data_IF_326197876508
#
_entry.id   IF_326197876508
#
_cell.length_a   1.000
_cell.length_b   1.000
_cell.length_c   1.000
_cell.angle_alpha   90.00
_cell.angle_beta   90.00
_cell.angle_gamma   90.00
#
_symmetry.space_group_name_H-M   'P 1'
#
loop_
_entity.id
_entity.type
_entity.pdbx_description
1 polymer ?
#
# COMPACT_ATOMS: atom_id res chain seq x y z
N UNK A 1 -7.55 -20.86 -8.39
CA UNK A 1 -7.49 -20.44 -7.05
C UNK A 1 -6.78 -20.18 -6.43
N UNK A 2 -6.98 -18.81 -5.36
CA UNK A 2 -5.54 -18.24 -5.10
C UNK A 2 -4.76 -18.89 -4.04
N UNK A 3 -3.60 -18.35 -4.22
CA UNK A 3 -2.31 -19.14 -3.47
C UNK A 3 -1.84 -18.23 -2.46
N UNK A 4 -1.38 -18.23 -1.40
CA UNK A 4 -1.06 -17.49 0.03
C UNK A 4 -1.76 -16.21 0.22
N UNK A 5 -2.59 -16.43 0.78
CA UNK A 5 -3.91 -15.63 1.04
C UNK A 5 -3.16 -14.41 2.21
N UNK A 6 -3.23 -13.43 2.26
CA UNK A 6 -2.22 -12.37 2.97
C UNK A 6 -2.77 -11.78 4.39
N UNK A 7 -4.66 -12.23 4.38
CA UNK A 7 -5.37 -12.77 5.55
C UNK A 7 -4.98 -13.56 6.73
N UNK A 8 -4.49 -14.60 6.40
CA UNK A 8 -4.03 -16.07 6.81
C UNK A 8 -2.47 -16.32 7.09
N UNK A 9 -1.92 -16.28 5.96
CA UNK A 9 -0.85 -16.20 5.97
C UNK A 9 0.60 -15.43 6.65
N UNK A 10 1.36 -15.90 7.50
CA UNK A 10 1.91 -14.69 8.19
C UNK A 10 3.06 -14.36 6.97
N UNK A 11 2.85 -12.69 7.08
CA UNK A 11 3.69 -12.13 6.37
C UNK A 11 4.25 -10.91 6.99
N UNK A 12 3.02 -9.92 7.79
CA UNK A 12 3.58 -8.53 8.60
C UNK A 12 4.81 -9.15 9.62
N UNK A 13 6.13 -8.57 9.56
CA UNK A 13 6.92 -8.93 10.67
C UNK A 13 7.09 -7.84 11.61
N UNK A 14 6.48 -8.16 12.70
CA UNK A 14 6.46 -7.37 14.00
C UNK A 14 7.35 -7.69 15.02
N UNK A 15 7.89 -6.90 16.11
CA UNK A 15 8.54 -7.02 17.34
C UNK A 15 7.97 -7.08 18.31
N UNK A 16 8.10 -8.65 18.82
CA UNK A 16 7.23 -9.27 20.01
C UNK A 16 7.71 -8.70 21.47
N UNK A 17 9.01 -7.96 21.69
CA UNK A 17 9.75 -8.11 22.95
C UNK A 17 10.62 -7.18 23.01
N UNK A 18 10.90 -6.93 24.05
CA UNK A 18 12.23 -5.56 24.28
C UNK A 18 13.78 -5.87 23.88
N UNK A 19 13.83 -7.39 23.42
CA UNK A 19 14.97 -7.76 23.31
C UNK A 19 15.16 -7.85 21.61
N UNK A 20 14.15 -7.32 21.10
CA UNK A 20 14.25 -7.12 19.11
C UNK A 20 14.09 -8.58 18.56
N UNK A 21 13.38 -9.51 19.63
CA UNK A 21 12.70 -11.08 18.50
C UNK A 21 11.77 -10.29 17.54
N UNK A 22 11.73 -10.87 16.78
CA UNK A 22 10.91 -11.11 15.75
C UNK A 22 9.89 -12.55 15.08
N UNK A 23 8.68 -12.01 15.09
CA UNK A 23 7.67 -13.06 14.57
C UNK A 23 6.96 -12.31 13.31
N UNK A 24 6.75 -13.28 12.22
CA UNK A 24 5.88 -12.77 11.29
C UNK A 24 4.59 -13.38 11.77
N UNK A 25 3.48 -12.55 11.18
CA UNK A 25 2.29 -12.73 12.08
C UNK A 25 1.37 -12.41 10.40
N UNK A 26 -0.21 -13.27 10.63
CA UNK A 26 -1.01 -12.46 9.50
C UNK A 26 -1.17 -11.17 9.16
N UNK A 27 -2.33 -10.84 8.53
CA UNK A 27 -2.92 -9.43 8.90
C UNK A 27 -4.03 -9.74 9.96
N UNK A 28 -5.07 -10.43 9.95
CA UNK A 28 -5.85 -10.99 10.39
C UNK A 28 -5.31 -10.95 11.97
N UNK A 29 -3.99 -11.94 12.41
CA UNK A 29 -3.70 -11.78 13.28
C UNK A 29 -2.90 -10.50 13.87
N UNK A 30 -2.39 -9.61 13.06
CA UNK A 30 -1.59 -8.23 12.93
C UNK A 30 -2.97 -7.58 13.78
N UNK A 31 -4.19 -7.57 13.28
CA UNK A 31 -5.45 -6.38 13.85
C UNK A 31 -5.50 -6.62 15.21
N UNK A 32 -5.51 -7.91 15.23
CA UNK A 32 -6.51 -8.89 16.56
C UNK A 32 -5.26 -8.14 17.91
N UNK A 33 -3.98 -8.41 17.62
CA UNK A 33 -2.86 -8.57 18.27
C UNK A 33 -2.12 -6.81 18.26
N UNK A 34 -2.37 -6.07 17.50
CA UNK A 34 -1.20 -5.05 17.22
C UNK A 34 -1.20 -4.07 18.45
N UNK A 35 -1.78 -4.17 19.09
CA UNK A 35 -1.57 -3.38 20.84
C UNK A 35 -0.33 -4.17 21.70
N UNK A 36 -0.24 -5.49 20.87
CA UNK A 36 0.82 -6.58 21.67
C UNK A 36 2.08 -6.05 20.94
N UNK A 37 2.17 -5.55 19.78
CA UNK A 37 3.75 -5.74 19.05
C UNK A 37 4.68 -4.42 19.69
N UNK A 38 5.40 -4.19 19.88
CA UNK A 38 6.26 -3.17 19.65
C UNK A 38 7.11 -2.27 18.60
N UNK A 39 7.05 -2.94 17.79
CA UNK A 39 7.28 -2.10 16.49
C UNK A 39 7.26 -2.90 15.15
N UNK A 40 7.64 -2.47 13.93
CA UNK A 40 7.90 -3.26 12.86
C UNK A 40 9.21 -4.34 12.86
N UNK A 41 9.46 -5.20 12.36
CA UNK A 41 10.55 -5.90 12.45
C UNK A 41 10.96 -6.24 11.08
N UNK A 42 10.73 -5.63 10.05
CA UNK A 42 10.95 -6.19 8.17
C UNK A 42 12.66 -5.91 7.94
N UNK A 43 12.72 -6.13 7.05
CA UNK A 43 14.10 -5.98 6.09
C UNK A 43 14.87 -4.53 6.27
N UNK A 44 13.79 -3.98 6.31
CA UNK A 44 14.51 -2.09 6.10
C UNK A 44 13.14 -1.20 6.60
N UNK A 45 13.71 -0.36 7.06
CA UNK A 45 12.63 0.80 7.38
C UNK A 45 12.16 1.09 6.17
N UNK A 46 12.30 1.17 5.06
CA UNK A 46 11.58 1.83 3.99
C UNK A 46 10.18 0.36 3.72
N UNK A 47 10.79 -0.68 3.91
CA UNK A 47 9.92 -1.79 4.19
C UNK A 47 8.58 -1.42 5.19
N UNK A 48 9.01 -1.66 6.51
CA UNK A 48 7.98 -1.24 7.49
C UNK A 48 7.60 0.29 6.99
N UNK A 49 7.83 0.90 6.50
CA UNK A 49 6.79 2.04 6.27
C UNK A 49 6.10 1.72 5.11
N UNK A 50 5.76 1.01 3.93
CA UNK A 50 5.05 0.85 2.91
C UNK A 50 4.21 -0.63 3.70
N UNK A 51 4.73 -1.19 4.46
CA UNK A 51 3.72 -2.35 4.84
C UNK A 51 2.81 -0.81 5.85
N UNK A 52 3.35 -0.15 6.38
CA UNK A 52 2.05 0.49 7.11
C UNK A 52 1.22 0.77 6.77
N UNK A 53 1.96 1.79 5.84
CA UNK A 53 0.81 2.39 5.29
C UNK A 53 -0.30 1.53 4.35
N UNK A 54 -0.12 0.51 4.02
CA UNK A 54 -1.50 -0.85 3.71
C UNK A 54 -2.14 -1.00 4.61
N UNK A 55 -1.45 -1.14 5.74
CA UNK A 55 -2.50 -1.44 7.33
C UNK A 55 -3.34 0.15 8.00
N UNK A 56 -2.69 1.22 7.74
CA UNK A 56 -3.55 2.71 7.66
C UNK A 56 -4.37 2.31 6.92
N UNK A 57 -4.26 2.00 5.39
CA UNK A 57 -5.38 2.00 4.12
C UNK A 57 -6.70 1.08 4.45
N UNK A 58 -6.76 -0.07 5.37
CA UNK A 58 -7.04 -0.34 6.21
C UNK A 58 -8.08 0.26 7.23
N UNK A 59 -7.12 1.00 7.82
CA UNK A 59 -7.87 1.44 8.86
C UNK A 59 -8.87 2.49 8.47
N UNK A 60 -8.11 3.71 7.84
CA UNK A 60 -9.12 4.70 6.51
C UNK A 60 -10.33 4.15 6.20
N UNK A 61 -10.04 3.10 5.79
CA UNK A 61 -11.18 2.36 4.52
C UNK A 61 -12.37 1.94 5.79
N UNK A 62 -12.03 1.71 7.12
CA UNK A 62 -12.89 0.80 7.54
C UNK A 62 -13.57 2.08 8.66
N UNK A 63 -12.98 2.85 9.18
CA UNK A 63 -13.38 3.85 10.07
C UNK A 63 -14.01 5.29 9.23
N UNK A 64 -13.69 5.15 8.08
CA UNK A 64 -14.59 6.22 7.46
C UNK A 64 -16.05 5.80 6.88
N UNK A 65 -16.65 4.37 7.45
CA UNK A 65 -17.77 4.12 7.04
C UNK A 65 -18.85 3.16 8.97
N UNK A 66 -17.46 3.03 9.61
CA UNK A 66 -17.78 2.61 11.05
C UNK A 66 -17.18 3.30 11.98
N UNK A 67 -18.10 3.48 12.96
CA UNK A 67 -17.26 3.84 14.26
C UNK A 67 -16.48 3.11 15.39
N UNK A 68 -16.02 3.33 16.26
CA UNK A 68 -15.68 2.69 17.27
C UNK A 68 -15.86 0.88 17.72
N UNK A 69 -17.33 1.56 17.82
CA UNK A 69 -18.56 0.54 17.93
C UNK A 69 -18.30 -0.68 17.36
N UNK A 70 -18.16 -0.25 15.73
CA UNK A 70 -18.54 -1.28 14.92
C UNK A 70 -19.58 -1.22 13.88
N UNK A 71 -20.78 -0.43 14.78
CA UNK A 71 -21.92 0.36 13.81
C UNK A 71 -21.50 1.23 12.68
N UNK A 72 -22.42 0.89 11.61
CA UNK A 72 -21.75 1.79 9.78
C UNK A 72 -22.70 3.25 10.51
N UNK A 73 -22.07 4.09 9.77
CA UNK A 73 -22.71 5.73 9.90
C UNK A 73 -23.85 5.70 9.56
N UNK A 74 -24.29 6.42 9.19
CA UNK A 74 -26.37 6.57 8.86
C UNK A 74 -26.39 7.37 7.71
N UNK A 75 -25.19 8.31 7.32
CA UNK A 75 -24.84 9.05 5.95
C UNK A 75 -24.81 8.38 4.74
N UNK A 76 -24.18 6.97 4.70
CA UNK A 76 -24.78 6.27 3.50
C UNK A 76 -25.11 4.55 3.70
N UNK A 77 -25.95 4.21 2.50
CA UNK A 77 -26.00 2.68 2.48
C UNK A 77 -24.87 1.76 1.91
N UNK A 78 -24.53 0.92 2.55
CA UNK A 78 -23.38 0.42 2.29
C UNK A 78 -24.12 -1.42 1.20
N UNK A 79 -23.17 -2.22 0.66
CA UNK A 79 -23.34 -3.34 -0.23
C UNK A 79 -22.86 -3.72 1.16
N UNK A 80 -22.67 -5.39 0.46
CA UNK A 80 -22.56 -6.28 1.00
C UNK A 80 -21.18 -6.89 1.49
N UNK A 81 -20.32 -6.03 0.39
CA UNK A 81 -19.04 -5.67 0.96
C UNK A 81 -18.61 -4.57 1.47
N UNK A 82 -19.58 -4.13 2.43
CA UNK A 82 -19.16 -3.21 3.60
C UNK A 82 -18.92 -1.47 2.99
N UNK A 83 -19.09 -1.51 1.42
CA UNK A 83 -18.51 -0.50 0.27
C UNK A 83 -19.92 0.92 -0.09
N UNK A 84 -19.76 1.68 0.10
CA UNK A 84 -20.84 2.85 0.12
C UNK A 84 -20.93 2.82 -0.93
N UNK A 85 -22.37 2.62 -1.54
CA UNK A 85 -23.10 3.08 -2.58
C UNK A 85 -22.86 4.14 -3.09
N UNK A 86 -22.96 5.59 -1.97
CA UNK A 86 -23.05 6.84 -2.84
C UNK A 86 -22.44 7.60 -1.99
N UNK A 87 -21.92 8.81 -2.49
CA UNK A 87 -20.74 9.55 -1.75
C UNK A 87 -21.65 10.43 -0.68
N UNK A 88 -20.87 11.12 0.59
CA UNK A 88 -21.91 11.32 1.40
C UNK A 88 -22.63 12.92 1.08
N UNK A 89 -23.55 12.93 1.57
CA UNK A 89 -24.37 14.54 1.24
C UNK A 89 -23.47 15.53 1.66
N UNK A 90 -23.56 16.62 1.30
CA UNK A 90 -23.01 17.44 1.78
C UNK A 90 -23.47 18.02 2.93
N UNK A 91 -25.02 18.20 2.98
CA UNK A 91 -25.44 18.75 4.01
C UNK A 91 -25.26 17.84 5.28
N UNK A 92 -24.83 16.37 5.30
CA UNK A 92 -24.25 15.70 6.08
C UNK A 92 -22.76 15.82 6.98
N UNK A 93 -21.79 16.45 5.98
CA UNK A 93 -20.63 15.98 6.10
C UNK A 93 -20.06 16.93 7.29
N UNK A 94 -20.66 17.95 8.16
CA UNK A 94 -20.42 18.62 9.33
C UNK A 94 -20.52 17.53 10.26
N UNK A 95 -21.79 16.90 10.18
CA UNK A 95 -22.09 15.49 11.47
C UNK A 95 -21.21 14.69 11.39
N UNK A 96 -20.52 14.03 9.99
CA UNK A 96 -20.00 13.21 9.81
C UNK A 96 -18.60 13.44 10.24
N UNK A 97 -18.17 14.95 10.35
CA UNK A 97 -16.31 15.02 10.50
C UNK A 97 -16.45 14.99 12.31
N UNK A 98 -17.87 15.42 12.82
CA UNK A 98 -17.75 15.35 14.18
C UNK A 98 -17.21 13.73 14.73
N UNK A 99 -18.34 12.85 13.72
CA UNK A 99 -18.24 11.57 14.18
C UNK A 99 -17.19 10.65 14.25
N UNK A 100 -16.45 11.61 13.12
CA UNK A 100 -15.08 10.45 12.41
C UNK A 100 -13.83 11.09 13.78
N UNK A 101 -14.47 12.18 14.17
CA UNK A 101 -13.15 13.11 16.02
C UNK A 101 -13.91 11.93 17.01
N UNK A 102 -14.87 11.74 17.36
CA UNK A 102 -15.44 11.29 17.92
C UNK A 102 -15.08 9.34 18.12
N UNK A 103 -14.92 9.00 16.75
CA UNK A 103 -14.78 7.88 16.42
C UNK A 103 -12.80 7.64 17.15
N UNK A 104 -12.08 8.42 16.24
CA UNK A 104 -10.47 8.38 16.99
C UNK A 104 -10.56 8.40 18.31
N UNK A 105 -10.74 9.56 19.00
CA UNK A 105 -11.22 9.38 20.36
C UNK A 105 -11.65 8.30 20.81
N UNK A 106 -12.47 7.57 20.57
CA UNK A 106 -12.82 6.18 21.40
C UNK A 106 -11.88 4.88 20.71
N UNK A 107 -11.00 4.69 20.06
CA UNK A 107 -10.12 3.92 19.09
C UNK A 107 -9.21 4.39 20.15
N UNK A 108 -8.97 5.62 20.17
CA UNK A 108 -7.62 5.79 21.03
C UNK A 108 -7.33 5.33 22.43
N UNK A 109 -9.14 5.48 23.30
CA UNK A 109 -9.37 4.86 24.52
C UNK A 109 -9.32 3.49 24.54
N UNK A 110 -10.23 2.50 24.02
CA UNK A 110 -10.29 1.20 23.97
C UNK A 110 -8.71 0.54 23.72
N UNK A 111 -7.32 1.17 23.04
CA UNK A 111 -6.53 0.57 22.95
C UNK A 111 -6.53 -0.60 22.01
N UNK A 112 -7.07 -0.93 21.59
CA UNK A 112 -7.61 -2.08 20.26
C UNK A 112 -8.67 -1.57 19.19
N UNK A 113 -8.32 -2.66 17.78
CA UNK A 113 -8.86 -2.83 17.23
C UNK A 113 -10.28 -3.32 17.49
N UNK A 114 -11.39 -2.70 16.74
CA UNK A 114 -12.83 -3.71 17.11
C UNK A 114 -12.54 -4.61 15.68
N UNK A 115 -13.70 -5.85 16.40
CA UNK A 115 -14.02 -6.84 15.19
C UNK A 115 -14.25 -6.66 13.85
N UNK A 116 -15.08 -5.58 13.72
CA UNK A 116 -15.38 -4.76 12.07
C UNK A 116 -14.43 -4.80 11.66
N UNK A 117 -13.09 -4.45 11.78
CA UNK A 117 -11.73 -4.37 10.58
C UNK A 117 -11.57 -6.07 10.57
N UNK A 118 -11.57 -6.86 11.09
CA UNK A 118 -11.88 -8.18 10.65
C UNK A 118 -12.39 -8.34 9.75
N UNK A 119 -14.33 -8.04 10.31
CA UNK A 119 -14.83 -8.38 9.08
C UNK A 119 -15.07 -7.83 8.42
N UNK A 120 -14.61 -6.24 8.02
CA UNK A 120 -14.47 -5.84 7.03
C UNK A 120 -13.63 -6.55 5.72
N UNK A 121 -11.79 -7.11 6.37
CA UNK A 121 -10.89 -7.86 5.84
C UNK A 121 -11.78 -9.07 4.80
N UNK A 122 -12.56 -10.22 5.30
CA UNK A 122 -13.62 -10.94 5.92
C UNK A 122 -14.17 -11.05 3.93
N UNK A 123 -14.55 -9.47 4.34
CA UNK A 123 -15.36 -9.67 3.33
C UNK A 123 -15.36 -9.66 1.70
N UNK A 124 -13.49 -8.88 1.58
CA UNK A 124 -12.89 -8.81 0.92
C UNK A 124 -11.51 -10.01 0.66
N UNK A 125 -11.46 -11.00 1.26
CA UNK A 125 -11.01 -11.64 1.29
C UNK A 125 -9.99 -12.49 0.21
N UNK A 126 -11.11 -12.50 -1.67
CA UNK A 126 -10.32 -13.16 -2.39
C UNK A 126 -9.58 -11.85 -3.04
N UNK A 127 -9.11 -10.66 -2.38
CA UNK A 127 -8.71 -9.71 -2.83
C UNK A 127 -7.35 -9.78 -2.43
N UNK A 128 -6.82 -10.26 -1.78
CA UNK A 128 -6.07 -10.76 -0.72
C UNK A 128 -5.21 -12.10 -0.86
N UNK A 129 -4.95 -13.03 -1.96
CA UNK A 129 -4.11 -13.41 -2.41
C UNK A 129 -2.73 -12.96 -3.36
N UNK A 130 -1.62 -13.74 -2.88
CA UNK A 130 -0.45 -13.27 -3.49
C UNK A 130 -0.28 -13.42 -4.64
N UNK A 131 -0.99 -14.67 -4.89
CA UNK A 131 -1.12 -15.25 -6.52
C UNK A 131 -2.32 -15.78 -6.57
N UNK A 132 -3.07 -15.18 -7.79
CA UNK A 132 -4.09 -15.10 -8.12
C UNK A 132 -3.97 -14.84 -9.71
N UNK A 133 -5.10 -15.65 -10.31
CA UNK A 133 -5.04 -15.52 -11.47
C UNK A 133 -6.31 -14.06 -12.08
N UNK A 134 -6.96 -13.98 -10.97
CA UNK A 134 -8.24 -12.60 -11.77
C UNK A 134 -8.06 -11.34 -10.61
N UNK A 135 -7.70 -11.73 -9.10
CA UNK A 135 -7.85 -10.98 -8.52
C UNK A 135 -5.99 -10.49 -7.29
N UNK A 136 -5.08 -10.69 -8.16
CA UNK A 136 -3.69 -10.36 -7.54
C UNK A 136 -3.15 -9.65 -6.65
N UNK A 137 -3.31 -9.50 -5.48
CA UNK A 137 -3.11 -8.63 -4.24
C UNK A 137 -1.60 -7.79 -4.93
N UNK A 138 -2.14 -6.58 -5.11
CA UNK A 138 -1.27 -5.09 -5.73
C UNK A 138 -0.29 -5.53 -7.35
N UNK A 139 -1.04 -6.09 -7.81
CA UNK A 139 -0.62 -6.74 -9.27
C UNK A 139 -2.04 -6.52 -10.03
N UNK A 140 -1.42 -6.85 -11.40
CA UNK A 140 -2.45 -6.62 -12.37
C UNK A 140 -2.20 -8.33 -13.10
N UNK A 141 -3.35 -8.77 -13.89
CA UNK A 141 -3.96 -9.93 -14.20
C UNK A 141 -2.86 -9.81 -15.96
N UNK A 142 -2.69 -11.50 -15.88
CA UNK A 142 -2.41 -11.78 -17.40
C UNK A 142 -2.83 -10.83 -18.78
N UNK A 143 -4.21 -10.67 -18.24
CA UNK A 143 -5.24 -10.41 -19.65
C UNK A 143 -4.57 -8.10 -19.67
N UNK A 144 -4.24 -8.50 -18.40
CA UNK A 144 -3.89 -6.66 -18.17
C UNK A 144 -2.81 -5.74 -19.47
N UNK A 145 -1.81 -6.77 -19.42
CA UNK A 145 -0.28 -6.82 -19.79
C UNK A 145 -0.31 -7.81 -21.45
N UNK A 146 -1.46 -7.96 -22.10
CA UNK A 146 -1.18 -8.53 -23.42
C UNK A 146 -0.81 -7.61 -24.25
N UNK A 147 -0.06 -8.23 -25.45
CA UNK A 147 0.54 -7.36 -26.55
C UNK A 147 -0.35 -6.37 -26.80
N UNK A 148 -1.33 -6.71 -27.06
CA UNK A 148 -2.05 -5.72 -28.00
C UNK A 148 -2.27 -4.27 -26.91
N UNK A 149 -2.00 -4.02 -25.58
CA UNK A 149 -2.42 -3.23 -24.60
C UNK A 149 -0.87 -2.40 -24.52
N UNK A 150 0.00 -2.99 -25.02
CA UNK A 150 1.40 -2.82 -24.45
C UNK A 150 2.44 -1.91 -25.66
N UNK A 151 3.27 -0.68 -25.46
CA UNK A 151 4.20 -0.66 -26.49
C UNK A 151 5.47 -1.26 -27.30
N UNK A 152 5.21 -2.45 -26.36
CA UNK A 152 6.43 -3.62 -26.80
C UNK A 152 5.72 -5.07 -26.84
N UNK A 153 5.77 -6.22 -27.47
CA UNK A 153 5.79 -7.38 -27.22
C UNK A 153 5.11 -7.97 -25.87
N UNK A 154 6.25 -7.86 -24.66
CA UNK A 154 5.98 -8.29 -23.21
C UNK A 154 6.26 -7.30 -22.37
N UNK A 155 5.72 -7.51 -21.03
CA UNK A 155 6.53 -6.42 -19.88
C UNK A 155 8.05 -6.62 -19.74
N UNK A 156 8.83 -5.71 -19.35
CA UNK A 156 9.75 -5.69 -18.90
C UNK A 156 10.16 -7.01 -18.30
N UNK A 157 10.61 -7.67 -18.16
CA UNK A 157 11.22 -8.51 -17.39
C UNK A 157 12.21 -8.13 -15.73
N UNK A 158 11.84 -8.43 -14.88
CA UNK A 158 12.62 -7.85 -13.32
C UNK A 158 13.07 -9.14 -12.63
N UNK A 159 14.64 -9.60 -12.51
CA UNK A 159 14.59 -11.09 -11.62
C UNK A 159 14.26 -10.60 -10.27
N UNK A 160 14.11 -11.74 -9.34
CA UNK A 160 13.29 -11.48 -8.00
C UNK A 160 14.51 -10.90 -7.26
N UNK A 161 16.15 -10.76 -7.36
CA UNK A 161 16.96 -10.06 -6.85
C UNK A 161 16.72 -8.71 -6.84
N UNK A 162 15.90 -8.02 -7.88
CA UNK A 162 16.00 -6.54 -7.89
C UNK A 162 14.42 -5.96 -6.98
N UNK A 163 13.90 -7.24 -7.07
CA UNK A 163 12.68 -6.65 -5.97
C UNK A 163 13.04 -6.73 -4.69
N UNK A 164 13.72 -7.67 -3.94
CA UNK A 164 14.19 -7.11 -3.19
C UNK A 164 15.46 -6.77 -2.74
N UNK A 165 15.01 -5.43 -1.96
CA UNK A 165 16.02 -4.34 -1.83
C UNK A 165 17.26 -4.24 -0.54
N UNK A 166 17.46 -5.48 0.08
CA UNK A 166 18.33 -5.62 0.88
C UNK A 166 20.03 -6.21 0.17
N UNK A 167 19.53 -6.34 -0.90
CA UNK A 167 20.40 -6.54 -1.78
C UNK A 167 21.43 -4.76 -2.74
N UNK A 168 22.40 -4.48 -2.55
CA UNK A 168 23.02 -3.51 -3.43
C UNK A 168 22.37 -3.62 -5.42
N UNK A 169 21.65 -2.32 -5.43
CA UNK A 169 21.21 -1.72 -6.32
C UNK A 169 22.23 -2.42 -7.50
N UNK A 170 23.46 -2.56 -7.25
CA UNK A 170 24.53 -2.85 -8.03
C UNK A 170 23.94 -4.30 -8.90
N UNK A 171 23.85 -4.89 -10.06
CA UNK A 171 24.42 -6.02 -10.47
C UNK A 171 25.48 -6.68 -10.23
N UNK A 172 26.91 -6.15 -9.92
CA UNK A 172 27.96 -6.31 -10.34
C UNK A 172 28.72 -6.73 -8.74
N UNK A 173 27.44 -6.04 -7.74
CA UNK A 173 28.43 -5.99 -6.06
C UNK A 173 27.70 -7.05 -4.90
N UNK A 174 28.44 -7.86 -4.76
CA UNK A 174 28.05 -9.18 -3.66
C UNK A 174 27.51 -7.62 -2.74
N UNK A 175 26.08 -8.15 -2.37
CA UNK A 175 25.81 -7.35 -0.93
C UNK A 175 26.79 -8.02 0.39
N UNK A 176 27.55 -6.72 1.20
CA UNK A 176 28.79 -7.08 2.21
C UNK A 176 28.26 -7.49 3.47
N UNK A 177 27.19 -7.29 3.56
CA UNK A 177 26.25 -7.50 4.78
C UNK A 177 25.04 -8.17 4.78
N UNK A 178 24.57 -9.14 4.25
CA UNK A 178 23.93 -9.88 3.31
C UNK A 178 24.18 -11.11 3.86
N UNK A 179 23.82 -12.23 5.08
CA UNK A 179 24.60 -13.51 5.49
C UNK A 179 23.68 -14.26 4.50
N UNK A 180 22.57 -14.10 4.21
CA UNK A 180 21.40 -15.03 3.89
C UNK A 180 22.23 -15.61 2.41
N UNK A 181 23.28 -14.89 1.53
CA UNK A 181 23.34 -15.59 0.40
C UNK A 181 25.27 -16.59 0.47
N UNK A 182 25.04 -17.21 0.87
CA UNK A 182 26.22 -17.70 0.49
C UNK A 182 26.65 -18.49 -0.75
N UNK A 183 25.45 -18.32 -2.23
CA UNK A 183 25.82 -18.73 -3.26
C UNK A 183 24.98 -17.69 -4.41
N UNK A 184 25.45 -17.15 -5.18
CA UNK A 184 25.50 -16.38 -6.06
C UNK A 184 24.32 -16.48 -6.84
N UNK A 185 23.32 -17.41 -6.90
CA UNK A 185 22.10 -18.14 -7.19
C UNK A 185 20.81 -18.18 -6.18
N UNK A 186 21.41 -18.26 -4.82
CA UNK A 186 19.85 -17.27 -3.81
C UNK A 186 19.52 -16.40 -3.87
N UNK A 187 20.44 -15.41 -4.56
CA UNK A 187 19.98 -13.96 -4.35
C UNK A 187 18.54 -14.00 -5.05
N UNK A 188 17.99 -14.50 -6.08
CA UNK A 188 16.48 -14.17 -6.35
C UNK A 188 15.54 -15.45 -5.77
N UNK A 189 15.98 -15.78 -5.14
CA UNK A 189 15.46 -16.58 -3.94
C UNK A 189 14.83 -15.88 -2.96
N UNK A 190 13.24 -15.97 -2.85
CA UNK A 190 12.59 -15.63 -1.53
C UNK A 190 10.92 -16.51 -1.24
N UNK A 191 10.73 -15.88 0.08
CA UNK A 191 9.67 -16.96 0.54
C UNK A 191 8.61 -16.04 0.26
N UNK A 192 7.28 -16.72 -0.25
CA UNK A 192 6.02 -15.92 -0.40
C UNK A 192 6.15 -14.48 0.88
N UNK A 193 6.16 -14.97 2.19
CA UNK A 193 6.53 -13.87 3.09
C UNK A 193 7.29 -12.25 2.72
N UNK A 194 8.50 -12.89 2.04
CA UNK A 194 9.58 -11.75 1.61
C UNK A 194 8.97 -11.01 0.64
N UNK A 195 8.47 -11.90 -0.49
CA UNK A 195 7.51 -11.53 -1.60
C UNK A 195 6.72 -10.80 -1.57
N UNK A 196 5.72 -10.67 -0.78
CA UNK A 196 4.64 -10.06 -0.64
C UNK A 196 5.19 -8.65 -0.05
N UNK A 197 6.17 -8.54 1.56
CA UNK A 197 6.44 -7.43 1.84
C UNK A 197 7.67 -6.54 0.95
N UNK A 198 8.16 -7.45 0.06
CA UNK A 198 9.47 -6.67 -1.07
C UNK A 198 7.87 -5.92 -2.27
N UNK A 199 6.88 -6.62 -2.59
CA UNK A 199 5.99 -6.25 -3.49
C UNK A 199 5.64 -4.87 -2.92
N UNK A 200 5.21 -4.96 -1.95
CA UNK A 200 4.65 -3.68 -1.48
C UNK A 200 5.67 -2.29 -1.72
N UNK A 201 6.72 -2.64 -1.18
CA UNK A 201 7.98 -1.90 -1.08
C UNK A 201 8.39 -1.59 -2.32
N UNK A 202 8.32 -2.30 -3.24
CA UNK A 202 8.62 -1.89 -4.82
C UNK A 202 7.63 -1.10 -5.23
N UNK A 203 6.19 -1.57 -5.14
CA UNK A 203 5.32 -0.32 -5.48
C UNK A 203 5.36 1.13 -5.05
N UNK A 204 6.01 1.23 -3.95
CA UNK A 204 6.09 2.71 -3.45
C UNK A 204 7.27 2.93 -3.63
N UNK A 205 8.39 2.71 -3.96
CA UNK A 205 9.92 2.81 -4.01
C UNK A 205 10.71 2.57 -5.33
N UNK A 206 10.21 2.19 -6.34
CA UNK A 206 10.50 1.36 -7.92
C UNK A 206 11.71 2.12 -8.50
N UNK A 207 11.98 3.34 -8.26
CA UNK A 207 12.90 3.73 -9.32
C UNK A 207 12.52 3.74 -10.56
N UNK A 208 13.46 4.37 -11.85
CA UNK A 208 12.75 4.13 -13.01
C UNK A 208 13.90 3.33 -14.08
N UNK A 209 13.84 1.94 -13.93
CA UNK A 209 14.23 0.84 -14.18
C UNK A 209 13.82 -0.08 -15.73
N UNK A 210 12.72 0.41 -16.22
CA UNK A 210 11.86 0.29 -17.35
C UNK A 210 11.72 0.95 -18.05
N UNK A 211 11.17 0.06 -19.54
CA UNK A 211 11.24 0.53 -20.90
C UNK A 211 9.79 0.22 -21.40
N UNK A 212 8.83 -0.72 -21.02
CA UNK A 212 7.48 -0.71 -21.11
C UNK A 212 6.98 0.28 -21.18
N UNK A 213 5.54 0.15 -21.40
CA UNK A 213 4.35 1.19 -21.54
C UNK A 213 3.43 0.75 -21.60
N UNK A 214 1.92 1.41 -21.30
CA UNK A 214 1.07 1.07 -21.67
C UNK A 214 0.90 2.01 -23.28
N UNK A 215 -0.05 1.67 -23.91
CA UNK A 215 -0.60 2.43 -25.42
C UNK A 215 0.42 2.70 -26.16
N UNK A 216 0.67 3.69 -26.85
CA UNK A 216 1.84 4.34 -27.70
C UNK A 216 2.16 5.63 -27.17
N UNK A 217 1.76 6.37 -26.61
CA UNK A 217 1.73 7.39 -25.81
C UNK A 217 2.97 7.61 -24.73
N UNK A 218 3.91 8.46 -24.85
CA UNK A 218 4.55 8.56 -23.89
C UNK A 218 4.28 9.12 -22.93
N UNK A 219 4.72 8.67 -21.53
CA UNK A 219 4.07 9.40 -20.40
C UNK A 219 5.09 9.22 -19.41
N UNK A 220 5.44 10.43 -18.60
CA UNK A 220 6.32 10.41 -17.78
C UNK A 220 5.99 9.02 -16.38
N UNK A 221 7.35 8.23 -16.01
CA UNK A 221 6.41 7.17 -15.26
C UNK A 221 6.78 7.57 -13.78
N UNK A 222 6.13 6.82 -13.10
CA UNK A 222 6.20 6.83 -11.59
C UNK A 222 7.28 6.65 -11.06
N UNK A 223 8.49 7.12 -9.59
CA UNK A 223 9.45 6.72 -9.51
C UNK A 223 8.96 5.70 -8.20
N UNK A 224 7.14 5.48 -7.79
CA UNK A 224 7.35 4.85 -6.88
C UNK A 224 6.94 6.63 -5.85
N UNK A 225 5.35 6.15 -5.53
CA UNK A 225 5.36 7.43 -4.45
C UNK A 225 6.22 7.90 -3.24
N UNK A 226 6.26 7.21 -2.45
CA UNK A 226 7.58 6.82 -1.75
C UNK A 226 9.02 7.50 -1.87
N UNK A 227 9.42 7.28 -3.05
CA UNK A 227 10.58 7.55 -3.34
C UNK A 227 11.26 9.11 -3.18
N UNK A 228 10.06 9.71 -4.00
CA UNK A 228 10.17 11.18 -3.75
C UNK A 228 9.89 11.91 -2.57
N UNK A 229 9.18 11.30 -1.65
CA UNK A 229 8.41 12.24 -0.17
C UNK A 229 9.16 11.67 0.70
N UNK A 230 9.98 11.00 0.99
CA UNK A 230 10.22 10.52 2.32
C UNK A 230 9.55 9.65 3.01
N UNK A 231 9.63 9.65 4.44
CA UNK A 231 8.81 9.35 5.27
C UNK A 231 8.45 9.64 7.11
N UNK A 232 8.07 9.96 7.22
CA UNK A 232 7.76 10.79 8.68
C UNK A 232 6.20 10.42 9.63
N UNK A 233 6.57 9.64 10.33
CA UNK A 233 5.68 8.80 11.24
C UNK A 233 5.62 8.90 12.97
N UNK A 234 4.42 9.26 13.16
CA UNK A 234 4.72 9.16 14.92
C UNK A 234 4.88 8.04 15.49
N UNK A 235 5.32 7.49 15.94
CA UNK A 235 5.66 6.05 17.03
C UNK A 235 5.32 6.46 18.16
N UNK A 236 4.17 5.13 18.72
CA UNK A 236 3.39 5.15 19.71
C UNK A 236 4.59 3.99 20.73
N UNK A 237 3.70 3.43 21.68
CA UNK A 237 4.40 2.70 22.65
C UNK A 237 4.38 1.25 21.81
N UNK A 238 3.41 0.81 21.25
CA UNK A 238 3.03 -0.13 20.30
C UNK A 238 2.39 0.17 19.32
N UNK A 239 2.40 -1.09 18.05
CA UNK A 239 1.98 -0.90 17.00
C UNK A 239 0.66 -0.12 16.91
N UNK A 240 -0.42 -0.75 17.40
CA UNK A 240 -1.93 -0.04 17.26
C UNK A 240 -1.78 1.54 17.75
N UNK A 241 -1.10 1.79 18.59
CA UNK A 241 -0.88 3.78 18.78
C UNK A 241 0.10 3.85 17.94
N UNK A 242 0.59 3.57 17.59
CA UNK A 242 2.28 3.93 15.88
C UNK A 242 0.60 4.04 15.35
N UNK A 243 -0.25 3.15 14.37
CA UNK A 243 -1.22 3.15 13.68
C UNK A 243 -2.11 4.38 14.12
N UNK A 244 -2.74 4.80 14.88
CA UNK A 244 -4.15 5.36 15.25
C UNK A 244 -3.59 6.74 15.47
N UNK A 245 -1.86 6.81 16.16
CA UNK A 245 -1.40 7.87 15.94
C UNK A 245 -0.72 8.54 14.15
N UNK A 246 -0.91 7.79 13.32
CA UNK A 246 -0.64 8.14 12.15
C UNK A 246 -2.14 8.16 10.87
N UNK A 247 -3.31 8.37 11.59
CA UNK A 247 -4.64 7.60 10.89
C UNK A 247 -5.32 9.03 11.46
N UNK A 248 -5.69 9.85 10.04
CA UNK A 248 -5.62 10.93 10.30
C UNK A 248 -7.49 10.84 8.99
N UNK A 249 -8.66 10.45 9.71
CA UNK A 249 -9.60 10.53 9.67
C UNK A 249 -10.42 11.84 8.93
N UNK A 250 -9.84 13.08 9.99
CA UNK A 250 -10.59 14.44 9.32
C UNK A 250 -8.99 15.14 9.07
N UNK A 251 -9.04 15.65 7.69
CA UNK A 251 -7.74 16.47 7.16
C UNK A 251 -8.38 17.50 6.58
N UNK A 252 -8.33 18.70 7.22
CA UNK A 252 -9.39 20.20 7.15
C UNK A 252 -8.79 21.04 5.36
N UNK A 253 -7.62 20.49 5.05
CA UNK A 253 -7.10 20.58 3.72
C UNK A 253 -7.55 19.53 2.72
N UNK A 254 -8.39 18.72 3.20
CA UNK A 254 -8.82 17.60 2.25
C UNK A 254 -10.28 18.30 1.72
N UNK A 255 -10.35 18.60 0.47
CA UNK A 255 -11.64 19.34 -0.21
C UNK A 255 -12.61 17.77 -0.54
N UNK A 256 -12.17 16.80 -0.20
CA UNK A 256 -12.73 15.49 -0.63
C UNK A 256 -13.39 14.69 0.47
N UNK A 257 -13.44 15.13 1.84
CA UNK A 257 -14.17 14.62 2.55
C UNK A 257 -15.47 13.15 2.71
N UNK A 258 -16.18 14.30 1.15
CA UNK A 258 -17.08 13.46 1.00
C UNK A 258 -17.07 12.10 0.09
N UNK A 259 -15.90 12.03 -0.51
CA UNK A 259 -15.58 10.79 -1.12
C UNK A 259 -15.64 10.08 -0.05
N UNK A 260 -15.99 8.55 -0.96
CA UNK A 260 -15.69 6.99 -0.45
C UNK A 260 -14.42 6.61 -0.66
N UNK A 261 -13.62 6.44 1.09
CA UNK A 261 -12.70 6.07 0.81
C UNK A 261 -12.07 4.36 0.41
N UNK A 262 -11.68 4.53 -1.26
CA UNK A 262 -11.37 3.45 -1.92
C UNK A 262 -10.09 3.09 -2.13
N UNK A 263 -9.62 1.75 -1.49
CA UNK A 263 -8.32 1.63 -1.57
C UNK A 263 -8.06 0.00 -2.98
N UNK A 264 -6.96 0.25 -3.33
CA UNK A 264 -6.85 -0.55 -4.51
C UNK A 264 -7.27 -1.86 -4.76
N UNK A 265 -7.51 -2.48 -3.53
CA UNK A 265 -8.37 -3.93 -3.79
C UNK A 265 -9.58 -4.05 -3.67
N UNK A 266 -10.27 -2.69 -3.34
CA UNK A 266 -11.96 -2.48 -3.55
C UNK A 266 -12.12 -2.72 -5.23
N UNK A 267 -11.17 -2.34 -6.06
CA UNK A 267 -11.48 -2.57 -7.45
C UNK A 267 -10.60 -3.42 -8.32
N UNK A 268 -11.35 -3.51 -9.39
CA UNK A 268 -10.19 -4.60 -10.41
C UNK A 268 -9.34 -3.88 -10.78
N UNK A 269 -8.20 -4.59 -11.43
CA UNK A 269 -6.77 -4.27 -11.93
C UNK A 269 -7.11 -3.46 -13.54
N UNK A 270 -8.01 -3.82 -14.15
CA UNK A 270 -8.29 -3.24 -15.36
C UNK A 270 -9.11 -2.03 -14.91
N UNK A 271 -9.70 -1.82 -13.85
CA UNK A 271 -10.36 -0.25 -13.66
C UNK A 271 -9.37 0.54 -13.00
N UNK A 272 -8.07 -0.35 -11.84
CA UNK A 272 -7.13 0.29 -11.52
C UNK A 272 -6.30 1.44 -12.47
N UNK A 273 -6.17 0.33 -13.85
CA UNK A 273 -5.32 0.67 -14.97
C UNK A 273 -5.64 1.76 -15.63
N UNK A 274 -7.59 2.10 -15.86
CA UNK A 274 -8.20 2.85 -16.49
C UNK A 274 -8.02 4.06 -15.89
N UNK A 275 -7.98 4.00 -14.38
CA UNK A 275 -7.78 5.66 -13.92
C UNK A 275 -6.56 6.06 -14.11
N UNK A 276 -5.90 5.34 -13.64
CA UNK A 276 -4.43 5.37 -14.04
C UNK A 276 -3.65 5.66 -15.34
N UNK A 277 -4.38 5.24 -16.52
CA UNK A 277 -3.95 5.56 -17.16
C UNK A 277 -4.61 7.19 -18.32
N UNK A 278 -6.07 7.33 -17.69
CA UNK A 278 -6.54 8.07 -18.37
C UNK A 278 -6.14 10.00 -17.43
N UNK A 279 -5.26 10.78 -18.52
CA UNK A 279 -4.91 11.74 -18.02
C UNK A 279 -5.61 13.22 -17.71
N UNK A 280 -6.60 12.74 -17.63
CA UNK A 280 -8.01 13.83 -17.59
C UNK A 280 -8.72 13.84 -16.18
N UNK A 281 -8.49 12.49 -15.26
CA UNK A 281 -9.14 12.21 -13.81
C UNK A 281 -7.92 12.67 -12.96
N UNK A 282 -8.04 13.55 -11.74
CA UNK A 282 -7.30 13.31 -10.55
C UNK A 282 -7.90 11.65 -9.87
N UNK A 283 -6.23 11.16 -10.39
CA UNK A 283 -6.27 9.62 -10.12
C UNK A 283 -6.58 8.88 -9.04
N UNK A 284 -5.76 10.03 -7.87
CA UNK A 284 -5.69 9.20 -6.43
C UNK A 284 -6.59 10.64 -5.46
N UNK A 285 -7.18 10.86 -5.03
CA UNK A 285 -8.35 11.53 -4.40
C UNK A 285 -8.92 11.17 -2.84
N UNK A 286 -8.47 10.17 -2.40
CA UNK A 286 -8.45 9.66 -0.65
C UNK A 286 -7.71 9.14 -0.26
N UNK A 287 -7.62 9.35 0.87
CA UNK A 287 -6.23 8.69 1.73
C UNK A 287 -5.79 7.05 1.61
N UNK A 288 -7.14 6.29 1.17
CA UNK A 288 -6.82 4.81 0.98
C UNK A 288 -6.21 4.66 0.24
N UNK A 289 -6.90 5.88 -1.37
CA UNK A 289 -6.01 5.38 -2.60
C UNK A 289 -4.93 5.75 -2.48
N UNK A 290 -4.69 6.87 -2.23
CA UNK A 290 -2.92 7.17 -2.00
C UNK A 290 -1.88 6.12 -1.20
N UNK A 291 -2.44 5.64 0.09
CA UNK A 291 -1.70 4.33 0.76
C UNK A 291 -1.66 3.64 0.56
N UNK A 292 -2.35 3.32 -1.25
CA UNK A 292 -2.70 1.69 -2.04
C UNK A 292 -1.99 2.05 -3.46
N UNK A 293 -1.33 3.48 -3.70
CA UNK A 293 -1.39 3.53 -4.94
C UNK A 293 -0.19 2.68 -5.36
N UNK A 294 0.20 2.37 -7.06
CA UNK A 294 1.08 1.39 -7.23
C UNK A 294 1.63 2.42 -8.26
N UNK A 295 2.98 2.24 -8.38
CA UNK A 295 4.02 2.70 -9.44
C UNK A 295 4.31 1.95 -10.56
N UNK A 296 4.07 0.33 -10.79
CA UNK A 296 3.90 -0.33 -11.36
C UNK A 296 2.85 -1.05 -11.95
N UNK A 297 2.46 -1.74 -13.07
CA UNK A 297 1.68 -2.62 -13.37
C UNK A 297 2.83 -3.99 -13.38
N UNK A 298 2.56 -4.38 -11.74
CA UNK A 298 3.43 -5.75 -11.88
C UNK A 298 2.42 -7.13 -12.12
N UNK A 299 2.91 -7.73 -12.74
CA UNK A 299 2.44 -9.02 -13.00
C UNK A 299 3.36 -10.33 -12.78
N UNK A 300 3.10 -11.12 -11.84
CA UNK A 300 3.39 -12.25 -11.44
C UNK A 300 2.65 -14.10 -11.69
N UNK A 301 3.46 -15.11 -12.38
CA UNK A 301 2.46 -15.74 -12.89
C UNK A 301 1.90 -16.75 -11.56
N UNK A 302 0.69 -16.90 -11.24
CA UNK A 302 -0.01 -17.61 -10.69
C UNK A 302 0.45 -18.61 -9.80
N UNK A 303 1.20 -19.43 -10.73
CA UNK A 303 1.70 -21.10 -10.41
C UNK A 303 3.45 -20.72 -10.15
N UNK A 304 4.09 -19.68 -10.01
CA UNK A 304 5.37 -19.06 -9.60
C UNK A 304 5.78 -20.09 -8.68
N UNK A 305 7.16 -20.59 -8.58
CA UNK A 305 7.85 -21.43 -8.06
C UNK A 305 9.11 -19.87 -7.24
N UNK A 306 8.72 -20.06 -6.18
CA UNK A 306 9.63 -18.79 -5.52
C UNK A 306 10.96 -19.67 -4.67
N UNK A 307 10.92 -20.91 -4.73
CA UNK A 307 12.12 -21.59 -4.87
C UNK A 307 13.55 -21.89 -5.68
N UNK A 308 13.19 -21.72 -7.14
CA UNK A 308 13.65 -21.51 -7.91
C UNK A 308 13.92 -20.05 -8.42
N UNK A 309 14.97 -19.37 -8.70
CA UNK A 309 15.23 -18.27 -9.42
C UNK A 309 13.92 -17.55 -10.22
N UNK A 310 13.43 -16.29 -10.00
CA UNK A 310 12.17 -16.07 -10.73
C UNK A 310 12.73 -14.92 -11.35
N UNK A 311 11.33 -14.39 -12.16
CA UNK A 311 11.49 -13.21 -12.44
C UNK A 311 9.92 -12.70 -12.69
N UNK A 312 9.97 -11.56 -12.84
CA UNK A 312 8.25 -11.09 -12.89
C UNK A 312 8.24 -9.95 -13.91
N UNK A 313 7.00 -9.74 -14.63
CA UNK A 313 6.46 -8.73 -15.81
C UNK A 313 6.30 -7.44 -15.23
N UNK A 314 7.15 -6.12 -15.38
CA UNK A 314 6.75 -4.90 -14.73
C UNK A 314 6.27 -4.05 -16.54
N UNK A 315 5.34 -3.21 -16.17
CA UNK A 315 5.37 -2.20 -17.40
C UNK A 315 4.87 -0.79 -16.28
N UNK A 316 5.38 0.45 -16.54
CA UNK A 316 5.15 1.63 -16.40
C UNK A 316 3.64 2.47 -16.17
N UNK A 317 3.82 3.03 -15.08
CA UNK A 317 2.42 4.01 -14.68
C UNK A 317 2.59 5.27 -15.14
N UNK A 318 1.83 6.23 -15.42
CA UNK A 318 1.93 7.06 -15.00
C UNK A 318 2.69 8.04 -13.67
N UNK A 319 3.66 8.95 -13.68
CA UNK A 319 3.78 9.72 -12.43
C UNK A 319 2.48 10.13 -12.45
N UNK A 320 2.10 10.44 -10.93
CA UNK A 320 1.55 11.26 -10.24
C UNK A 320 1.75 12.32 -9.91
N UNK A 321 0.89 13.39 -10.09
CA UNK A 321 1.09 14.98 -10.06
C UNK A 321 0.99 15.28 -8.84
N UNK A 322 1.78 15.38 -7.90
CA UNK A 322 1.71 16.27 -6.27
C UNK A 322 1.14 17.75 -6.18
N UNK A 323 1.26 18.39 -7.57
CA UNK A 323 0.91 19.89 -7.25
C UNK A 323 -0.52 19.63 -6.66
N UNK A 324 -1.09 21.05 -5.47
CA UNK A 324 -2.14 21.06 -5.22
C UNK A 324 -3.24 19.98 -4.43
N UNK A 325 -1.79 18.78 -3.68
CA UNK A 325 -2.72 17.63 -3.32
C UNK A 325 -1.69 17.68 -1.82
N UNK A 326 -2.95 17.77 -0.68
CA UNK A 326 -2.20 17.59 0.80
C UNK A 326 -2.67 16.44 0.77
N UNK A 327 -2.65 15.78 0.55
CA UNK A 327 -3.26 14.68 1.20
C UNK A 327 -2.45 13.36 1.09
N UNK A 328 -1.07 13.86 1.55
CA UNK A 328 0.00 12.67 2.46
C UNK A 328 0.30 13.36 3.82
N UNK A 329 -0.38 13.01 4.64
CA UNK A 329 -0.35 13.62 6.32
C UNK A 329 1.18 12.73 6.57
N UNK A 330 1.82 11.98 5.87
CA UNK A 330 3.25 11.43 6.47
C UNK A 330 4.38 11.84 5.51
N UNK A 331 4.22 13.06 5.35
CA UNK A 331 5.79 14.33 4.98
C UNK A 331 5.31 15.27 5.61
N UNK A 332 7.01 16.12 4.66
CA UNK A 332 6.74 17.47 5.61
C UNK A 332 6.59 18.03 3.47
N UNK A 333 5.71 19.28 3.98
CA UNK A 333 5.86 19.70 2.69
C UNK A 333 6.29 21.08 3.05
N UNK A 334 7.10 21.49 1.85
CA UNK A 334 7.92 23.01 2.30
C UNK A 334 7.19 23.78 1.01
N UNK A 335 6.43 24.95 1.30
CA UNK A 335 5.92 26.28 0.44
C UNK A 335 7.38 27.07 -0.05
N UNK A 336 7.07 26.99 -1.74
CA UNK A 336 8.29 28.09 -1.95
C UNK A 336 7.30 28.59 -3.20
N UNK A 337 7.43 30.16 -3.37
CA UNK A 337 6.72 30.98 -4.03
C UNK A 337 6.95 30.83 -5.38
N UNK A 338 8.03 30.26 -5.64
CA UNK A 338 8.80 30.05 -7.31
C UNK A 338 8.56 28.43 -7.55
N UNK A 339 8.40 27.70 -6.95
CA UNK A 339 7.95 26.14 -7.11
C UNK A 339 6.85 25.58 -5.82
N UNK A 340 5.69 25.60 -6.20
CA UNK A 340 4.61 25.47 -5.34
C UNK A 340 4.76 24.72 -4.45
N UNK A 341 5.32 23.55 -4.55
CA UNK A 341 5.65 22.75 -3.43
C UNK A 341 6.13 22.00 -3.69
N UNK A 342 7.60 21.37 -3.10
CA UNK A 342 8.11 20.11 -3.05
C UNK A 342 8.79 19.36 -1.54
N UNK A 343 8.58 18.53 -1.43
CA UNK A 343 9.07 17.52 -0.41
C UNK A 343 10.35 17.76 0.33
N UNK A 344 10.11 17.83 1.84
CA UNK A 344 11.24 17.11 2.42
C UNK A 344 12.62 18.04 2.36
N UNK A 345 12.76 18.33 3.45
CA UNK A 345 14.49 19.13 3.07
C UNK A 345 15.02 17.92 3.23
N UNK A 346 16.04 17.94 1.63
CA UNK A 346 17.30 16.95 1.82
C UNK A 346 17.69 17.27 3.24
N UNK A 347 18.35 15.60 3.33
CA UNK A 347 19.29 15.97 5.01
C UNK A 347 20.41 16.56 5.06
N UNK A 348 20.69 17.14 4.40
CA UNK A 348 21.78 18.86 3.62
C UNK A 348 21.21 20.15 4.15
N UNK A 349 19.84 20.09 4.31
CA UNK A 349 19.11 21.47 4.00
C UNK A 349 19.29 22.13 5.60
#
# INVERSE_FOLDING_TARGET
>A
MGRYNLLDEPWISVVVDKKGNTNEVSMLEFFEHAHEYLDFGGDTKTQDFAVMRVLLAVIHTVFSRFDAEGEAYEYFDLDERYRPRENIDSSDLEDYEDDLYDTWISLWEDKKFPEVVKDYLEKWRDRFFLYDEEYPFFQVTKNDVVSSKLNKTAPSDISGKKINRRISESNNKVALFSPKYDDGKNKEILTDSEVARWLITYQGYTGLDDKVAFGKDKYKSSKGWLFDIGGIYIRGENLFETLILNTVLVNKEEKNLEKIQLPSWEISSEEYLNRNLNTSSDKVDTSASLLTNWSRAIFMEANLDIKEPFSFGIVKLPDMKHQNKFLESMTIWQYNKTCLLYTSPSPRD
#
